data_IF_161105636363
#
_entry.id   IF_161105636363
#
_cell.length_a   1.000
_cell.length_b   1.000
_cell.length_c   1.000
_cell.angle_alpha   90.00
_cell.angle_beta   90.00
_cell.angle_gamma   90.00
#
_symmetry.space_group_name_H-M   'P 1'
#
loop_
_entity.id
_entity.type
_entity.pdbx_description
1 polymer ?
#
# COMPACT_ATOMS: atom_id res chain seq x y z
N UNK A 1 -3.95 -24.98 11.17
CA UNK A 1 -2.36 -24.01 10.10
C UNK A 1 -1.41 -24.80 11.05
N UNK A 2 -0.18 -25.27 9.95
CA UNK A 2 1.16 -25.59 10.52
C UNK A 2 1.76 -24.34 10.09
N UNK A 3 2.82 -23.72 10.42
CA UNK A 3 3.27 -22.48 10.45
C UNK A 3 5.05 -22.77 10.98
N UNK A 4 6.02 -22.98 10.61
CA UNK A 4 7.63 -23.08 10.89
C UNK A 4 8.46 -22.03 10.28
N UNK A 5 9.31 -21.12 10.88
CA UNK A 5 10.11 -19.93 10.54
C UNK A 5 11.10 -20.27 11.32
N UNK A 6 12.15 -20.40 10.03
CA UNK A 6 13.60 -20.16 10.64
C UNK A 6 14.52 -19.56 10.06
N UNK A 7 15.93 -19.03 10.75
CA UNK A 7 16.95 -18.15 9.55
C UNK A 7 17.35 -19.22 9.15
N UNK A 8 17.92 -18.31 8.27
CA UNK A 8 18.63 -18.75 6.85
C UNK A 8 20.09 -17.71 6.58
N UNK A 9 20.94 -18.12 6.27
CA UNK A 9 21.89 -17.51 5.70
C UNK A 9 22.11 -16.95 4.41
N UNK A 10 20.58 -15.83 4.11
CA UNK A 10 20.60 -15.47 3.03
C UNK A 10 21.00 -13.74 2.92
N UNK A 11 21.82 -14.00 1.37
CA UNK A 11 22.57 -12.41 1.64
C UNK A 11 21.80 -11.67 0.04
N UNK A 12 20.82 -12.51 -0.63
CA UNK A 12 20.27 -12.36 -2.39
C UNK A 12 19.39 -11.34 -1.84
N UNK A 13 19.10 -10.41 -3.56
CA UNK A 13 17.71 -9.68 -3.18
C UNK A 13 16.45 -10.50 -3.37
N UNK A 14 15.44 -10.22 -2.52
CA UNK A 14 13.96 -11.06 -2.46
C UNK A 14 13.29 -11.00 -3.89
N UNK A 15 13.40 -10.20 -4.36
CA UNK A 15 12.44 -10.02 -5.75
C UNK A 15 12.63 -10.89 -6.93
N UNK A 16 13.46 -10.87 -6.95
CA UNK A 16 14.50 -12.14 -7.89
C UNK A 16 13.87 -13.63 -7.68
N UNK A 17 13.34 -13.73 -6.75
CA UNK A 17 12.71 -15.27 -6.24
C UNK A 17 10.97 -15.26 -6.15
N UNK A 18 10.29 -14.20 -6.20
CA UNK A 18 9.43 -13.52 -6.48
C UNK A 18 8.28 -14.01 -7.52
N UNK A 19 7.24 -15.11 -7.43
CA UNK A 19 6.28 -15.23 -8.48
C UNK A 19 6.60 -14.30 -9.48
N UNK A 20 6.84 -14.66 -11.25
CA UNK A 20 6.52 -14.13 -12.14
C UNK A 20 5.42 -12.65 -12.50
N UNK A 21 3.69 -13.63 -12.48
CA UNK A 21 3.23 -13.51 -12.80
C UNK A 21 2.23 -12.94 -11.69
N UNK A 22 1.69 -13.59 -10.42
CA UNK A 22 1.47 -13.03 -8.90
C UNK A 22 1.95 -12.94 -8.26
N UNK A 23 3.16 -11.80 -8.24
CA UNK A 23 4.01 -11.51 -7.11
C UNK A 23 3.11 -11.00 -5.81
N UNK A 24 3.62 -11.47 -4.61
CA UNK A 24 3.62 -11.18 -3.47
C UNK A 24 4.66 -10.88 -2.61
N UNK A 25 4.17 -9.23 -2.83
CA UNK A 25 5.94 -8.47 -2.33
C UNK A 25 5.35 -7.19 -1.72
N UNK A 26 6.17 -7.19 -0.66
CA UNK A 26 6.08 -5.74 0.56
C UNK A 26 7.58 -5.55 0.75
N UNK A 27 7.95 -4.96 0.29
CA UNK A 27 9.31 -4.54 0.65
C UNK A 27 9.74 -3.23 0.58
N UNK A 28 10.48 -2.20 1.11
CA UNK A 28 11.52 -1.14 1.60
C UNK A 28 12.60 -0.67 1.83
N UNK A 29 13.56 -0.73 0.88
CA UNK A 29 15.04 -0.47 1.06
C UNK A 29 15.93 -1.49 0.94
N UNK A 30 14.91 -2.56 0.29
CA UNK A 30 15.23 -4.07 -0.25
C UNK A 30 15.31 -5.00 0.94
N UNK A 31 14.23 -4.58 2.50
CA UNK A 31 14.26 -5.38 3.52
C UNK A 31 12.52 -5.83 3.27
N UNK A 32 12.19 -6.74 4.11
CA UNK A 32 10.54 -6.94 3.96
C UNK A 32 10.39 -8.56 3.76
N UNK A 33 9.26 -8.80 2.96
CA UNK A 33 8.68 -10.10 2.72
C UNK A 33 8.23 -9.77 1.39
N UNK A 34 8.35 -11.44 0.81
CA UNK A 34 8.04 -11.75 -0.10
C UNK A 34 7.16 -13.43 -0.15
N UNK A 35 6.20 -13.51 -0.72
CA UNK A 35 5.03 -14.72 -0.63
C UNK A 35 5.50 -14.85 -1.58
N UNK A 36 5.41 -17.00 -1.75
CA UNK A 36 5.04 -17.29 -2.99
C UNK A 36 3.91 -18.59 -3.09
N UNK A 37 3.84 -18.86 -3.93
CA UNK A 37 2.32 -19.85 -3.95
C UNK A 37 0.68 -19.20 -3.09
N UNK A 38 -0.22 -20.10 -2.75
CA UNK A 38 -1.11 -19.45 -2.16
C UNK A 38 -2.09 -20.89 -1.33
N UNK A 39 -1.86 -20.81 -0.03
CA UNK A 39 -2.30 -21.78 0.87
C UNK A 39 -3.74 -21.56 1.05
N UNK A 40 -4.02 -20.15 1.49
CA UNK A 40 -5.52 -19.78 1.47
C UNK A 40 -5.55 -18.55 1.05
N UNK A 41 -7.30 -17.94 0.41
CA UNK A 41 -7.32 -16.94 0.04
C UNK A 41 -9.11 -16.43 0.90
N UNK A 42 -9.09 -15.64 1.79
CA UNK A 42 -10.39 -14.80 2.19
C UNK A 42 -10.46 -13.47 1.48
N UNK A 43 -11.28 -13.67 0.91
CA UNK A 43 -12.04 -12.94 0.08
C UNK A 43 -13.05 -12.14 0.85
N UNK A 44 -13.53 -10.84 0.44
CA UNK A 44 -14.57 -9.46 1.12
C UNK A 44 -15.14 -8.52 0.27
N UNK A 45 -16.26 -8.17 1.01
CA UNK A 45 -16.67 -7.56 -0.21
C UNK A 45 -17.62 -6.14 0.66
N UNK A 46 -18.17 -5.49 0.06
CA UNK A 46 -18.68 -4.22 0.96
C UNK A 46 -18.72 -3.90 1.72
N UNK A 47 -19.49 -3.30 2.53
CA UNK A 47 -19.18 -1.85 3.73
C UNK A 47 -18.39 -2.37 5.14
N UNK A 48 -18.68 -3.61 5.42
CA UNK A 48 -17.95 -4.27 6.16
C UNK A 48 -16.69 -5.62 5.32
N UNK A 49 -16.43 -5.10 4.65
CA UNK A 49 -14.99 -6.12 4.13
C UNK A 49 -14.08 -6.37 5.17
N UNK A 50 -13.46 -4.89 5.47
CA UNK A 50 -12.16 -5.21 6.52
C UNK A 50 -12.65 -5.85 8.04
N UNK A 51 -13.46 -5.55 8.11
CA UNK A 51 -14.24 -6.20 9.84
C UNK A 51 -14.37 -7.73 9.11
N UNK A 52 -15.13 -8.05 8.30
CA UNK A 52 -15.30 -9.83 7.84
C UNK A 52 -13.20 -10.50 7.59
N UNK A 53 -13.04 -9.38 6.75
CA UNK A 53 -11.44 -10.11 6.61
C UNK A 53 -10.51 -10.34 8.32
N UNK A 54 -10.85 -9.22 8.98
CA UNK A 54 -10.39 -9.31 10.22
C UNK A 54 -11.04 -10.53 11.21
N UNK A 55 -12.32 -10.57 11.11
CA UNK A 55 -12.52 -11.43 11.86
C UNK A 55 -12.16 -12.87 11.65
N UNK A 56 -12.38 -13.32 10.16
CA UNK A 56 -11.52 -14.84 9.47
C UNK A 56 -9.78 -15.06 9.56
N UNK A 57 -9.43 -13.55 9.50
CA UNK A 57 -7.93 -13.84 10.31
C UNK A 57 -8.07 -14.37 11.36
N UNK A 58 -8.10 -13.54 11.96
CA UNK A 58 -8.41 -14.09 13.94
C UNK A 58 -8.57 -15.29 13.93
N UNK A 59 -9.85 -16.18 13.55
CA UNK A 59 -10.45 -16.98 13.69
C UNK A 59 -9.12 -17.89 13.47
N UNK A 60 -8.71 -18.19 12.11
CA UNK A 60 -7.09 -18.49 11.75
C UNK A 60 -6.06 -18.75 12.36
N UNK A 61 -5.85 -17.33 13.02
CA UNK A 61 -4.31 -17.00 13.90
C UNK A 61 -4.59 -18.08 15.31
N UNK A 62 -5.49 -17.84 15.60
CA UNK A 62 -6.16 -18.45 17.27
C UNK A 62 -6.04 -20.08 17.14
N UNK A 63 -6.05 -21.04 15.66
CA UNK A 63 -6.38 -22.60 15.18
C UNK A 63 -4.68 -22.69 14.76
N UNK A 64 -4.01 -21.54 14.48
CA UNK A 64 -2.63 -22.18 13.84
C UNK A 64 -1.99 -22.29 14.59
N UNK A 65 -0.87 -23.62 14.31
CA UNK A 65 0.12 -23.89 14.87
C UNK A 65 1.73 -23.45 14.96
N UNK A 66 2.37 -22.49 15.72
CA UNK A 66 3.31 -21.90 15.27
C UNK A 66 4.60 -21.63 15.69
N UNK A 67 5.70 -22.25 15.13
CA UNK A 67 6.75 -22.70 15.56
C UNK A 67 7.87 -21.34 15.01
N UNK A 68 7.66 -20.16 15.41
CA UNK A 68 8.47 -19.54 14.95
C UNK A 68 9.72 -18.97 16.07
N UNK A 69 10.93 -19.34 15.60
CA UNK A 69 11.88 -19.04 16.11
C UNK A 69 12.97 -18.10 15.65
N UNK A 70 12.77 -16.69 14.76
CA UNK A 70 13.50 -15.61 14.41
C UNK A 70 12.44 -14.55 15.38
N UNK A 71 11.21 -14.43 15.70
CA UNK A 71 10.37 -13.64 16.35
C UNK A 71 10.77 -11.85 15.34
N UNK A 72 10.68 -11.77 14.35
CA UNK A 72 10.76 -10.15 13.88
C UNK A 72 9.28 -9.89 13.07
N UNK A 73 9.08 -8.92 13.00
CA UNK A 73 8.04 -8.52 11.83
C UNK A 73 7.82 -9.29 10.71
N UNK A 74 6.82 -10.06 10.17
CA UNK A 74 6.63 -10.97 8.81
C UNK A 74 7.39 -11.96 9.26
N UNK A 75 6.92 -13.00 10.10
CA UNK A 75 7.81 -14.15 10.49
C UNK A 75 6.75 -15.01 11.26
N UNK A 76 6.54 -15.93 11.23
CA UNK A 76 5.30 -16.73 11.63
C UNK A 76 4.02 -16.91 10.78
N UNK A 77 2.81 -16.72 11.07
CA UNK A 77 1.79 -16.61 10.05
C UNK A 77 1.62 -15.80 9.52
N UNK A 78 1.68 -15.00 8.35
CA UNK A 78 1.08 -13.95 7.84
C UNK A 78 0.44 -14.30 6.37
N UNK A 79 -0.51 -13.15 6.16
CA UNK A 79 -1.23 -12.66 5.06
C UNK A 79 -0.71 -11.53 4.26
N UNK A 80 -0.50 -11.49 3.33
CA UNK A 80 -0.90 -10.78 1.98
C UNK A 80 -2.06 -9.67 2.08
N UNK A 81 -2.25 -8.01 1.97
CA UNK A 81 -3.43 -7.71 2.24
C UNK A 81 -4.10 -6.86 0.68
N UNK A 82 -4.74 -6.67 0.12
CA UNK A 82 -5.25 -5.51 -0.44
C UNK A 82 -6.82 -5.85 -0.41
N UNK A 83 -7.37 -4.27 -0.41
CA UNK A 83 -8.36 -3.81 0.11
C UNK A 83 -8.88 -2.52 -0.84
N UNK A 84 -10.07 -3.17 -1.22
CA UNK A 84 -11.32 -1.97 -2.11
C UNK A 84 -11.40 -0.92 -1.23
N UNK A 85 -11.27 0.73 -2.34
CA UNK A 85 -11.38 1.76 -1.57
C UNK A 85 -13.10 2.01 -1.14
N UNK A 86 -13.77 1.90 -2.23
CA UNK A 86 -15.44 1.87 -2.21
C UNK A 86 -15.87 0.83 -1.34
N UNK A 87 -17.10 1.11 -0.63
CA UNK A 87 -17.79 0.29 0.31
C UNK A 87 -18.45 -0.95 -0.78
N UNK A 88 -18.94 -0.18 -1.92
CA UNK A 88 -19.54 -0.82 -3.67
C UNK A 88 -18.70 -1.01 -4.83
N UNK A 89 -17.53 -1.13 -4.32
CA UNK A 89 -16.54 -1.18 -5.20
C UNK A 89 -16.96 -3.11 -5.95
N UNK A 90 -16.42 -2.86 -7.01
CA UNK A 90 -16.75 -4.69 -7.48
C UNK A 90 -15.57 -5.59 -7.45
N UNK A 91 -14.79 -4.44 -7.14
CA UNK A 91 -13.05 -4.89 -7.03
C UNK A 91 -13.15 -5.95 -5.55
N UNK A 92 -12.96 -7.31 -5.48
CA UNK A 92 -13.05 -7.90 -4.02
C UNK A 92 -12.04 -7.48 -3.20
N UNK A 93 -11.43 -7.17 -1.97
CA UNK A 93 -10.49 -7.26 -0.65
C UNK A 93 -10.16 -8.54 -0.47
N UNK A 94 -9.21 -8.62 -0.75
CA UNK A 94 -8.34 -10.25 -0.07
C UNK A 94 -7.54 -10.11 0.72
N UNK A 95 -7.23 -11.05 1.73
CA UNK A 95 -6.05 -11.30 2.40
C UNK A 95 -5.85 -12.83 2.00
N UNK A 96 -4.33 -13.09 1.61
CA UNK A 96 -3.99 -13.80 0.85
C UNK A 96 -2.39 -14.78 1.90
N UNK A 97 -2.48 -15.93 2.26
CA UNK A 97 -1.43 -16.79 2.94
C UNK A 97 -1.01 -17.32 1.76
N UNK A 98 0.47 -17.50 1.81
CA UNK A 98 1.67 -17.60 0.83
C UNK A 98 1.67 -18.97 1.96
N UNK A 99 2.22 -20.03 0.60
CA UNK A 99 2.65 -21.26 1.24
C UNK A 99 4.71 -21.23 1.77
N UNK A 100 5.09 -20.15 1.17
CA UNK A 100 6.19 -19.73 1.58
C UNK A 100 6.66 -18.27 1.68
N UNK A 101 6.81 -18.03 3.08
CA UNK A 101 7.67 -16.20 2.60
C UNK A 101 8.78 -16.39 3.03
N UNK A 102 9.42 -15.65 2.13
CA UNK A 102 11.32 -15.30 2.52
C UNK A 102 10.99 -13.30 3.27
N UNK A 103 12.09 -14.07 4.17
CA UNK A 103 11.85 -12.72 4.40
C UNK A 103 13.34 -11.70 5.00
N UNK A 104 13.64 -10.14 4.87
CA UNK A 104 14.72 -9.63 5.61
C UNK A 104 14.91 -8.64 6.15
N UNK A 105 15.32 -8.49 7.58
CA UNK A 105 15.00 -7.61 8.53
C UNK A 105 16.10 -7.05 9.02
N UNK A 106 16.67 -6.06 9.17
CA UNK A 106 18.10 -5.65 10.28
C UNK A 106 19.64 -6.84 10.08
N UNK A 107 19.54 -7.01 9.14
CA UNK A 107 20.51 -8.18 7.89
C UNK A 107 20.71 -9.79 8.90
N UNK A 108 19.06 -9.68 9.40
CA UNK A 108 18.74 -11.04 9.51
C UNK A 108 17.67 -11.71 7.79
N UNK A 109 17.73 -12.87 8.11
CA UNK A 109 17.22 -13.26 6.81
C UNK A 109 16.00 -14.53 7.16
N UNK A 110 15.02 -15.34 6.93
CA UNK A 110 14.31 -15.91 7.48
C UNK A 110 13.68 -16.79 5.85
N UNK A 111 12.88 -17.79 6.34
CA UNK A 111 12.31 -18.54 5.70
C UNK A 111 10.95 -18.77 6.77
N UNK A 112 9.54 -18.81 6.23
CA UNK A 112 8.38 -19.48 6.89
C UNK A 112 7.73 -20.50 6.25
N UNK A 113 7.47 -21.53 6.57
CA UNK A 113 6.68 -22.62 5.35
C UNK A 113 5.12 -22.40 5.95
N UNK A 114 4.34 -22.34 5.32
CA UNK A 114 2.93 -22.68 5.42
C UNK A 114 2.45 -23.65 5.00
N UNK A 115 1.82 -24.49 5.71
CA UNK A 115 0.96 -25.62 5.26
C UNK A 115 -0.94 -25.96 5.90
N UNK A 116 -1.46 -26.15 5.18
CA UNK A 116 -2.93 -26.73 5.98
C UNK A 116 -2.78 -27.96 6.61
N UNK A 117 -3.24 -28.44 7.87
CA UNK A 117 -2.85 -29.25 8.66
C UNK A 117 -3.64 -30.33 8.16
N UNK A 118 -3.30 -31.16 7.58
CA UNK A 118 -4.18 -32.63 6.63
C UNK A 118 -4.23 -33.14 7.99
N UNK A 119 -5.24 -33.73 8.92
CA UNK A 119 -5.42 -35.28 9.58
C UNK A 119 -4.61 -35.87 9.02
N UNK A 120 -4.11 -37.04 9.72
CA UNK A 120 -3.12 -37.78 9.52
C UNK A 120 -1.65 -37.20 8.96
N UNK A 121 -1.32 -36.64 9.77
CA UNK A 121 0.91 -37.04 9.32
C UNK A 121 0.65 -38.65 10.45
N UNK A 122 1.30 -39.36 9.06
CA UNK A 122 1.82 -40.66 9.50
C UNK A 122 3.15 -39.87 10.86
N UNK A 123 2.57 -40.59 12.10
CA UNK A 123 3.83 -40.50 13.09
C UNK A 123 4.76 -40.76 12.73
N UNK A 124 5.07 -41.68 11.93
CA UNK A 124 6.21 -42.75 11.32
C UNK A 124 7.51 -41.85 10.55
N UNK A 125 7.07 -39.77 9.97
CA UNK A 125 7.84 -39.11 9.83
C UNK A 125 8.47 -38.40 10.38
N UNK A 126 8.48 -38.45 12.40
CA UNK A 126 8.77 -37.51 12.94
C UNK A 126 9.81 -37.94 13.72
N UNK A 127 10.39 -39.37 13.41
CA UNK A 127 11.75 -39.81 14.21
C UNK A 127 12.99 -39.78 13.43
N UNK A 128 13.59 -38.53 13.16
CA UNK A 128 14.65 -38.22 13.27
C UNK A 128 15.53 -36.52 12.44
N UNK A 129 16.50 -36.82 13.17
CA UNK A 129 17.04 -35.66 12.94
C UNK A 129 17.07 -34.97 11.93
N UNK A 130 16.61 -35.50 10.68
CA UNK A 130 16.01 -34.67 9.51
C UNK A 130 14.98 -33.53 9.69
N UNK A 131 14.64 -32.80 10.60
CA UNK A 131 14.29 -31.48 11.06
C UNK A 131 15.30 -30.63 10.28
N UNK A 132 15.82 -30.88 9.56
CA UNK A 132 16.75 -30.70 8.19
C UNK A 132 16.21 -30.70 6.67
N UNK A 133 14.95 -30.98 6.90
CA UNK A 133 14.79 -31.08 5.61
C UNK A 133 14.78 -30.09 4.68
N UNK A 134 15.47 -29.92 4.10
CA UNK A 134 16.48 -28.79 3.42
C UNK A 134 15.30 -27.47 2.76
N UNK A 135 14.60 -26.23 3.41
CA UNK A 135 14.00 -25.51 3.04
C UNK A 135 14.37 -25.44 1.62
N UNK A 136 14.18 -25.37 0.22
CA UNK A 136 14.67 -25.52 -1.21
C UNK A 136 14.15 -24.03 -1.86
N UNK A 137 14.72 -23.14 -1.09
CA UNK A 137 14.54 -22.20 -1.68
C UNK A 137 14.66 -22.02 -3.47
N UNK A 138 13.43 -21.26 -3.50
CA UNK A 138 13.59 -21.30 -5.03
C UNK A 138 14.70 -20.14 -5.60
N UNK A 139 15.34 -20.81 -7.13
CA UNK A 139 16.04 -20.31 -7.76
C UNK A 139 16.21 -19.02 -7.97
N UNK A 140 16.93 -18.12 -8.19
CA UNK A 140 17.00 -16.50 -7.92
C UNK A 140 16.57 -16.29 -9.60
N UNK A 141 15.52 -16.32 -10.46
CA UNK A 141 15.12 -16.41 -11.52
C UNK A 141 16.11 -15.36 -12.25
N UNK A 142 16.46 -14.84 -13.65
CA UNK A 142 17.14 -14.17 -13.88
C UNK A 142 16.76 -12.62 -14.69
N UNK A 143 17.30 -12.10 -14.31
CA UNK A 143 16.60 -10.65 -14.71
C UNK A 143 16.34 -10.30 -15.86
N UNK A 144 14.65 -10.39 -16.07
CA UNK A 144 13.96 -10.19 -17.15
C UNK A 144 13.96 -9.01 -17.82
N UNK A 145 13.84 -8.79 -18.73
CA UNK A 145 13.80 -7.44 -19.94
C UNK A 145 12.44 -6.73 -19.10
N UNK A 146 12.15 -4.95 -18.94
CA UNK A 146 11.14 -4.36 -18.24
C UNK A 146 10.33 -4.14 -19.58
N UNK A 147 9.02 -4.58 -19.14
CA UNK A 147 7.70 -4.83 -19.85
C UNK A 147 7.81 -2.98 -20.58
N UNK A 148 7.05 -3.30 -22.15
CA UNK A 148 7.00 -2.02 -22.19
C UNK A 148 5.30 -1.77 -22.79
N UNK A 149 4.78 -0.81 -21.95
CA UNK A 149 3.08 -0.49 -21.47
C UNK A 149 2.83 0.66 -22.34
N UNK A 150 2.09 1.00 -23.76
CA UNK A 150 1.94 2.32 -24.10
C UNK A 150 0.79 2.68 -23.08
N UNK A 151 1.15 3.83 -22.49
CA UNK A 151 -0.29 4.11 -21.79
C UNK A 151 -1.00 5.37 -22.51
N UNK A 152 -2.45 4.76 -22.13
CA UNK A 152 -3.58 5.82 -22.90
C UNK A 152 -4.35 5.83 -21.82
N UNK A 153 -5.37 7.21 -21.98
CA UNK A 153 -5.99 7.91 -21.23
C UNK A 153 -7.12 6.52 -20.61
N UNK A 154 -7.65 6.29 -19.61
CA UNK A 154 -8.68 5.25 -19.29
C UNK A 154 -9.88 6.52 -19.83
N UNK A 155 -10.95 5.87 -19.01
CA UNK A 155 -12.82 6.32 -18.79
C UNK A 155 -12.68 8.25 -18.58
N UNK A 156 -11.83 8.75 -17.83
CA UNK A 156 -11.73 9.91 -17.53
C UNK A 156 -10.67 10.47 -18.29
N UNK A 157 -10.93 11.18 -19.17
CA UNK A 157 -10.43 12.29 -20.01
C UNK A 157 -9.45 13.36 -19.54
N UNK A 158 -8.57 13.74 -20.21
CA UNK A 158 -7.43 15.41 -19.61
C UNK A 158 -8.45 16.26 -19.18
N UNK A 159 -9.54 16.53 -20.08
CA UNK A 159 -10.52 17.73 -20.11
C UNK A 159 -11.92 17.19 -19.29
N UNK A 160 -11.94 16.06 -19.13
CA UNK A 160 -12.72 16.00 -18.23
C UNK A 160 -12.93 15.72 -16.98
N UNK A 161 -11.35 15.37 -16.68
CA UNK A 161 -10.84 15.47 -15.24
C UNK A 161 -10.31 16.72 -14.77
N UNK A 162 -10.34 18.07 -15.80
CA UNK A 162 -10.40 19.06 -15.55
C UNK A 162 -11.46 20.34 -15.35
N UNK A 163 -13.15 19.49 -15.84
CA UNK A 163 -13.93 20.08 -15.41
C UNK A 163 -14.70 19.14 -14.42
N UNK A 164 -14.00 18.11 -13.65
CA UNK A 164 -14.62 17.55 -12.75
C UNK A 164 -13.78 18.38 -11.38
N UNK A 165 -12.97 18.93 -11.09
CA UNK A 165 -12.24 19.36 -10.62
C UNK A 165 -12.50 20.47 -10.58
N UNK A 166 -13.20 21.80 -11.54
CA UNK A 166 -13.57 22.86 -11.67
C UNK A 166 -14.94 23.01 -10.59
N UNK A 167 -15.48 21.67 -10.94
CA UNK A 167 -17.23 21.53 -10.13
C UNK A 167 -17.02 21.38 -8.89
N UNK A 168 -16.00 20.52 -8.39
CA UNK A 168 -15.18 20.46 -7.25
C UNK A 168 -14.86 21.40 -6.36
N UNK A 169 -14.44 22.34 -6.52
CA UNK A 169 -14.00 23.75 -6.56
C UNK A 169 -15.18 24.71 -6.45
N UNK A 170 -16.23 24.55 -7.33
CA UNK A 170 -17.40 25.20 -7.13
C UNK A 170 -18.40 24.76 -5.75
N UNK A 171 -18.09 23.49 -5.77
CA UNK A 171 -18.73 23.17 -4.26
C UNK A 171 -18.33 23.24 -3.19
N UNK A 172 -17.05 23.14 -3.07
CA UNK A 172 -16.58 23.81 -2.23
C UNK A 172 -16.56 25.08 -1.44
N UNK A 173 -16.32 26.17 -2.36
CA UNK A 173 -16.49 27.18 -2.64
C UNK A 173 -18.32 27.74 -2.19
N UNK A 174 -19.02 26.88 -2.29
CA UNK A 174 -20.60 26.94 -1.94
C UNK A 174 -20.89 26.55 -0.72
N UNK A 175 -19.77 25.66 0.13
CA UNK A 175 -19.68 25.27 1.52
C UNK A 175 -20.48 24.33 1.67
N UNK A 176 -20.36 23.10 0.13
CA UNK A 176 -20.59 22.01 0.37
C UNK A 176 -19.40 20.72 1.01
N UNK A 177 -18.59 21.63 0.66
CA UNK A 177 -17.52 20.10 1.83
C UNK A 177 -16.44 21.05 1.67
N UNK A 178 -15.05 21.02 2.03
CA UNK A 178 -13.45 21.96 2.43
C UNK A 178 -12.51 21.27 1.75
N UNK A 179 -12.60 19.55 1.13
CA UNK A 179 -11.56 19.19 0.33
C UNK A 179 -12.44 18.09 0.03
N UNK A 180 -12.02 17.40 -1.52
CA UNK A 180 -11.90 16.71 -1.86
C UNK A 180 -10.64 15.84 -2.66
N UNK A 181 -10.67 14.46 -3.08
CA UNK A 181 -9.39 14.05 -4.11
C UNK A 181 -10.36 13.52 -5.14
N UNK A 182 -10.06 14.14 -5.99
CA UNK A 182 -10.43 13.59 -7.06
C UNK A 182 -9.19 12.45 -8.19
N UNK A 183 -9.37 11.32 -8.82
CA UNK A 183 -8.22 10.61 -9.20
C UNK A 183 -9.27 10.18 -11.09
N UNK A 184 -7.92 10.23 -11.37
CA UNK A 184 -8.18 9.77 -13.00
C UNK A 184 -7.25 8.56 -13.51
N UNK A 185 -7.76 7.60 -14.39
CA UNK A 185 -6.88 6.72 -14.86
C UNK A 185 -5.96 6.37 -16.10
N UNK A 186 -4.95 5.59 -16.22
CA UNK A 186 -4.01 5.60 -17.71
C UNK A 186 -4.12 4.24 -17.86
N UNK A 187 -4.57 3.17 -19.04
CA UNK A 187 -5.07 2.06 -19.52
C UNK A 187 -3.93 1.79 -20.45
N UNK A 188 -3.10 0.61 -20.10
CA UNK A 188 -2.58 0.11 -21.46
C UNK A 188 -2.66 -1.33 -20.69
N UNK A 189 -1.70 -1.99 -22.29
CA UNK A 189 -1.62 -3.71 -22.21
C UNK A 189 -0.44 -4.01 -21.83
N UNK A 190 -0.27 -5.20 -20.89
CA UNK A 190 0.91 -6.24 -20.58
C UNK A 190 1.04 -7.28 -21.50
N UNK A 191 1.74 -7.71 -22.39
CA UNK A 191 1.99 -8.92 -23.13
C UNK A 191 2.19 -10.35 -22.17
N UNK A 192 1.55 -11.48 -22.55
CA UNK A 192 1.30 -12.48 -22.29
C UNK A 192 2.78 -13.40 -21.69
N UNK A 193 3.63 -12.84 -22.60
CA UNK A 193 5.01 -13.26 -21.96
C UNK A 193 6.18 -12.32 -21.07
N UNK A 194 5.28 -11.00 -20.44
CA UNK A 194 6.04 -10.06 -19.76
C UNK A 194 5.70 -10.66 -18.38
N UNK A 195 7.31 -10.85 -17.50
CA UNK A 195 6.91 -10.82 -15.75
C UNK A 195 6.97 -9.73 -15.32
N UNK A 196 6.08 -9.70 -14.21
CA UNK A 196 6.27 -8.16 -13.27
C UNK A 196 7.32 -8.09 -12.01
N UNK A 197 8.33 -8.81 -12.55
CA UNK A 197 9.27 -9.21 -11.48
C UNK A 197 10.52 -7.32 -11.88
N UNK A 198 10.39 -7.80 -13.04
CA UNK A 198 11.08 -6.46 -13.54
C UNK A 198 11.01 -5.03 -13.13
N UNK A 199 9.39 -4.54 -13.40
CA UNK A 199 8.85 -3.86 -12.79
C UNK A 199 9.23 -3.26 -11.50
N UNK A 200 8.63 -4.70 -10.38
CA UNK A 200 8.93 -4.00 -9.39
C UNK A 200 10.15 -3.77 -8.58
N UNK A 201 11.19 -4.81 -9.24
CA UNK A 201 12.48 -4.17 -9.17
C UNK A 201 13.07 -2.93 -9.52
N UNK A 202 12.36 -2.40 -10.50
CA UNK A 202 12.74 -1.22 -11.12
C UNK A 202 12.01 -0.15 -10.02
N UNK A 203 10.84 -0.39 -9.80
CA UNK A 203 10.24 0.61 -8.70
C UNK A 203 11.05 0.79 -7.10
N UNK A 204 11.65 -0.47 -6.79
CA UNK A 204 12.32 -0.85 -5.50
C UNK A 204 14.17 -0.01 -5.79
N UNK A 205 14.24 0.25 -7.14
CA UNK A 205 15.50 0.92 -7.48
C UNK A 205 15.32 2.09 -7.89
N UNK A 206 14.55 2.58 -8.27
CA UNK A 206 14.07 4.21 -8.75
C UNK A 206 13.80 4.82 -7.11
N UNK A 207 12.59 4.50 -6.23
CA UNK A 207 11.70 4.56 -5.13
C UNK A 207 12.20 3.71 -3.75
N UNK A 208 13.08 3.93 -3.18
CA UNK A 208 13.88 2.78 -2.29
C UNK A 208 13.18 3.20 -1.07
N UNK A 209 12.96 4.73 -0.65
CA UNK A 209 12.05 5.12 0.31
C UNK A 209 10.61 4.58 0.46
N UNK A 210 10.35 4.47 -0.44
CA UNK A 210 8.95 3.83 -0.32
C UNK A 210 8.31 2.36 -0.03
N UNK A 211 7.32 2.04 0.26
CA UNK A 211 6.53 0.80 0.08
C UNK A 211 6.71 0.27 -1.47
N UNK A 212 7.55 -0.71 -1.59
CA UNK A 212 7.24 -1.23 -2.68
C UNK A 212 6.45 -2.72 -2.35
N UNK A 213 4.95 -2.73 -2.93
CA UNK A 213 4.01 -3.92 -3.18
C UNK A 213 3.88 -4.40 -4.90
N UNK A 214 3.46 -5.78 -4.33
CA UNK A 214 2.43 -6.26 -5.31
C UNK A 214 2.01 -7.27 -4.61
N UNK A 215 0.47 -7.25 -4.41
CA UNK A 215 -0.48 -8.51 -3.99
C UNK A 215 -1.67 -8.02 -5.02
N UNK A 216 -2.12 -9.34 -5.50
CA UNK A 216 -3.23 -9.42 -6.52
C UNK A 216 -3.52 -9.13 -7.17
N UNK A 217 -2.24 -8.56 -8.43
CA UNK A 217 -2.32 -7.45 -9.34
C UNK A 217 -2.09 -6.19 -9.02
N UNK A 218 -2.59 -5.94 -8.09
CA UNK A 218 -1.90 -4.68 -7.58
C UNK A 218 -0.16 -4.06 -7.45
N UNK A 219 0.13 -3.45 -8.32
CA UNK A 219 1.55 -3.34 -8.03
C UNK A 219 1.96 -2.01 -7.72
N UNK A 220 2.77 -1.58 -7.00
CA UNK A 220 3.29 0.18 -6.88
C UNK A 220 4.14 0.50 -5.74
N UNK A 221 4.48 1.56 -5.78
CA UNK A 221 5.64 2.06 -4.81
C UNK A 221 4.85 3.04 -4.05
N UNK A 222 4.57 3.36 -2.62
CA UNK A 222 3.59 4.09 -1.91
C UNK A 222 4.71 4.74 -0.84
N UNK A 223 4.79 6.41 -0.74
CA UNK A 223 5.04 6.80 0.21
C UNK A 223 4.56 7.18 1.85
N UNK A 224 3.50 6.65 1.12
CA UNK A 224 2.07 6.76 2.52
C UNK A 224 1.77 5.71 3.53
N UNK A 225 2.36 5.31 4.94
CA UNK A 225 2.26 4.17 5.49
C UNK A 225 0.83 5.27 6.63
N UNK A 226 0.02 3.95 5.57
CA UNK A 226 -2.01 4.39 6.10
C UNK A 226 -1.10 3.96 7.58
N UNK A 227 -0.86 2.90 8.53
CA UNK A 227 -0.73 2.33 10.11
C UNK A 227 0.21 1.56 9.79
N UNK A 228 1.07 1.20 10.70
CA UNK A 228 2.10 -0.26 10.98
C UNK A 228 1.83 -0.54 12.69
N UNK A 229 1.29 -1.54 12.83
CA UNK A 229 1.56 -2.02 14.37
C UNK A 229 2.91 -2.95 14.57
N UNK A 230 3.31 -2.76 15.43
CA UNK A 230 4.69 -3.70 15.54
C UNK A 230 4.75 -3.72 17.30
N UNK A 231 4.84 -4.87 17.84
CA UNK A 231 4.35 -5.27 19.37
C UNK A 231 3.48 -4.24 20.21
N UNK A 232 2.28 -3.82 19.68
CA UNK A 232 1.75 -2.69 20.65
C UNK A 232 1.97 -1.62 20.24
N UNK A 233 3.27 -1.14 19.26
CA UNK A 233 3.97 0.02 18.99
C UNK A 233 2.90 0.56 17.79
N UNK A 234 2.31 1.70 17.86
CA UNK A 234 1.66 1.94 16.19
C UNK A 234 2.20 3.06 15.79
N UNK A 235 2.32 3.15 14.54
CA UNK A 235 2.87 4.45 13.67
C UNK A 235 2.36 4.37 12.49
N UNK A 236 1.89 5.78 12.03
CA UNK A 236 1.42 5.92 10.90
C UNK A 236 2.43 7.46 10.18
N UNK A 237 1.92 7.62 9.15
CA UNK A 237 2.50 8.86 8.13
C UNK A 237 1.66 9.54 7.15
N UNK A 238 1.17 10.49 7.99
CA UNK A 238 0.23 11.39 7.02
C UNK A 238 1.06 12.47 5.91
N UNK A 239 0.64 12.48 4.25
CA UNK A 239 1.06 12.42 3.20
C UNK A 239 -0.26 14.15 2.57
N UNK A 240 -0.36 15.19 2.64
CA UNK A 240 -0.80 16.13 2.03
C UNK A 240 0.15 17.81 1.95
N UNK A 241 -0.09 18.02 0.81
CA UNK A 241 0.50 19.10 0.02
C UNK A 241 1.78 18.66 -0.62
N UNK A 242 1.68 19.12 -1.66
CA UNK A 242 2.83 18.56 -2.62
C UNK A 242 3.58 19.82 -3.82
N UNK A 243 4.85 19.39 -3.98
CA UNK A 243 5.48 20.35 -4.77
C UNK A 243 6.21 19.45 -5.61
N UNK A 244 6.69 19.73 -7.00
CA UNK A 244 7.21 19.30 -7.76
C UNK A 244 9.16 19.59 -7.40
N UNK A 245 9.91 18.77 -7.45
CA UNK A 245 11.30 19.03 -7.36
C UNK A 245 11.81 20.32 -8.37
N UNK A 246 13.20 21.00 -7.81
CA UNK A 246 13.87 21.85 -8.60
C UNK A 246 14.76 21.31 -9.40
N UNK A 247 15.03 22.01 -10.58
CA UNK A 247 16.05 21.36 -11.58
C UNK A 247 17.82 21.60 -11.05
N UNK A 248 18.07 22.05 -9.92
CA UNK A 248 19.23 21.71 -9.68
C UNK A 248 19.04 21.97 -7.50
N UNK A 249 19.86 21.81 -7.33
CA UNK A 249 20.11 21.90 -5.48
C UNK A 249 19.52 23.05 -5.08
N UNK A 250 20.17 24.59 -5.62
CA UNK A 250 19.52 25.75 -5.03
C UNK A 250 18.16 25.84 -5.23
N UNK A 251 17.35 25.82 -6.65
CA UNK A 251 16.13 25.41 -7.00
C UNK A 251 15.11 24.62 -5.53
N UNK A 252 16.01 23.45 -5.76
CA UNK A 252 14.86 22.45 -5.18
C UNK A 252 14.84 22.98 -3.45
N UNK A 253 15.75 23.05 -3.08
CA UNK A 253 15.32 23.92 -1.62
C UNK A 253 14.59 24.89 -1.57
N UNK A 254 14.63 25.78 -2.27
CA UNK A 254 13.67 27.12 -3.13
C UNK A 254 12.26 25.98 -2.78
N UNK A 255 12.04 24.98 -3.49
CA UNK A 255 10.86 24.23 -3.44
C UNK A 255 10.21 24.24 -2.35
N UNK A 256 11.19 23.21 -1.60
CA UNK A 256 10.79 22.94 -0.17
C UNK A 256 10.46 23.06 0.60
N UNK A 257 11.24 25.01 0.61
CA UNK A 257 11.00 26.33 1.79
C UNK A 257 9.70 26.80 1.39
N UNK A 258 9.06 26.69 0.11
CA UNK A 258 8.12 27.59 -0.70
C UNK A 258 6.97 26.55 0.17
N UNK A 259 7.08 24.83 0.12
CA UNK A 259 5.38 24.33 0.25
C UNK A 259 5.74 24.32 1.90
N UNK A 260 6.91 24.67 2.87
CA UNK A 260 6.53 24.93 4.51
C UNK A 260 5.87 25.84 4.76
N UNK A 261 5.95 26.65 3.56
CA UNK A 261 5.66 28.21 3.52
C UNK A 261 4.17 28.84 3.10
N UNK A 262 3.79 27.46 2.31
CA UNK A 262 2.49 27.74 1.56
C UNK A 262 1.09 27.36 2.55
N UNK A 263 0.52 28.55 3.31
CA UNK A 263 -0.57 28.19 3.68
C UNK A 263 -1.64 27.56 3.48
N UNK A 264 -1.89 27.65 2.24
CA UNK A 264 -2.73 26.21 1.58
C UNK A 264 -2.56 24.67 1.61
N UNK A 265 -1.32 24.43 1.37
CA UNK A 265 -1.06 23.19 1.94
C UNK A 265 -0.93 22.87 3.11
N UNK A 266 -0.61 23.91 3.81
CA UNK A 266 -0.39 23.75 5.59
C UNK A 266 -1.79 23.79 6.23
N UNK A 267 -2.78 24.10 5.61
CA UNK A 267 -4.38 23.84 5.97
C UNK A 267 -5.32 22.84 5.38
N UNK A 268 -4.16 22.38 4.25
CA UNK A 268 -4.72 20.66 3.68
C UNK A 268 -4.60 19.67 4.64
N UNK A 269 -2.70 20.23 4.70
CA UNK A 269 -2.12 19.10 5.75
C UNK A 269 -2.69 19.21 7.25
N UNK A 270 -2.92 20.17 7.86
CA UNK A 270 -3.40 20.03 9.10
C UNK A 270 -4.68 19.25 9.10
N UNK A 271 -5.75 19.46 7.97
CA UNK A 271 -6.93 18.34 8.08
C UNK A 271 -6.93 17.24 8.02
N UNK A 272 -5.89 16.43 7.13
CA UNK A 272 -5.82 15.47 7.21
C UNK A 272 -4.80 14.77 8.43
N UNK A 273 -3.84 15.40 8.92
CA UNK A 273 -3.38 15.11 10.84
C UNK A 273 -4.46 14.97 11.41
N UNK A 274 -5.62 15.97 11.56
CA UNK A 274 -6.18 15.84 12.86
C UNK A 274 -7.41 14.85 11.97
N UNK A 275 -7.88 14.69 10.71
CA UNK A 275 -8.58 12.93 10.99
C UNK A 275 -7.75 12.12 11.47
N UNK A 276 -6.32 12.05 10.90
CA UNK A 276 -6.12 10.83 11.57
C UNK A 276 -5.63 10.35 12.83
N UNK A 277 -5.69 11.36 13.58
CA UNK A 277 -5.41 11.42 15.19
C UNK A 277 -6.89 11.12 15.44
N UNK A 278 -7.69 12.07 15.31
CA UNK A 278 -8.99 11.56 15.78
C UNK A 278 -10.01 10.00 15.43
N UNK A 279 -8.83 9.38 14.17
CA UNK A 279 -9.36 8.08 14.11
C UNK A 279 -8.40 7.07 14.84
N UNK A 280 -7.31 7.28 15.10
CA UNK A 280 -6.39 6.45 15.92
C UNK A 280 -6.39 6.73 17.61
N UNK A 281 -6.80 8.02 18.04
CA UNK A 281 -7.09 8.14 19.08
C UNK A 281 -8.11 6.91 19.96
N UNK A 282 -8.42 6.67 19.75
CA UNK A 282 -9.88 5.28 20.68
C UNK A 282 -9.24 4.35 20.50
N UNK A 283 -8.26 4.65 20.23
CA UNK A 283 -7.23 3.12 20.17
C UNK A 283 -6.03 2.98 20.82
N UNK A 284 -5.88 4.17 20.70
CA UNK A 284 -4.09 3.93 21.52
C UNK A 284 -4.47 4.50 23.04
N UNK A 285 -3.38 4.48 24.04
CA UNK A 285 -3.58 4.38 25.40
C UNK A 285 -2.55 5.91 25.18
N UNK A 286 -1.74 6.22 24.63
CA UNK A 286 -0.83 7.47 23.85
C UNK A 286 -0.75 7.54 22.35
N UNK A 287 -0.81 8.77 22.05
CA UNK A 287 -1.28 8.98 20.63
C UNK A 287 0.18 10.72 20.66
N UNK A 288 1.13 10.59 20.18
CA UNK A 288 1.94 11.39 19.53
C UNK A 288 2.03 11.80 18.43
N UNK A 289 1.90 12.97 17.80
CA UNK A 289 1.94 13.60 16.35
C UNK A 289 3.34 14.71 16.83
N UNK A 290 4.24 14.64 14.97
CA UNK A 290 5.37 15.32 14.99
C UNK A 290 4.78 16.71 15.32
N UNK A 291 5.66 17.67 16.05
CA UNK A 291 4.87 19.01 16.27
C UNK A 291 4.82 20.10 15.21
N UNK A 292 5.63 20.13 14.05
CA UNK A 292 5.45 21.07 13.14
C UNK A 292 5.54 19.29 11.72
N UNK A 293 4.64 20.16 10.76
CA UNK A 293 5.18 19.24 9.53
C UNK A 293 6.36 19.46 9.02
N UNK A 294 6.83 18.28 8.65
CA UNK A 294 8.45 18.51 7.51
C UNK A 294 8.25 18.20 6.83
N UNK A 295 9.27 18.38 5.13
CA UNK A 295 9.34 17.88 4.08
C UNK A 295 9.98 16.95 3.44
N UNK A 296 9.11 15.88 3.20
CA UNK A 296 9.50 14.28 2.65
C UNK A 296 10.15 14.55 1.37
N UNK A 297 11.16 14.02 0.92
CA UNK A 297 11.65 14.09 -0.64
C UNK A 297 11.31 12.92 -1.16
N UNK A 298 11.25 12.95 -2.21
CA UNK A 298 10.73 11.57 -3.18
C UNK A 298 12.02 11.95 -4.11
N UNK A 299 11.74 11.32 -5.31
CA UNK A 299 12.71 11.65 -6.60
C UNK A 299 12.19 12.77 -7.42
N UNK A 300 10.76 12.47 -7.76
CA UNK A 300 10.40 13.40 -8.76
C UNK A 300 9.67 14.87 -8.01
N UNK A 301 9.57 14.94 -6.45
CA UNK A 301 8.39 15.76 -5.77
C UNK A 301 8.82 15.54 -4.00
N UNK A 302 8.30 16.96 -3.36
CA UNK A 302 8.33 16.80 -2.17
C UNK A 302 6.66 16.67 -1.48
N UNK A 303 6.78 16.31 -0.43
CA UNK A 303 5.06 16.45 0.39
C UNK A 303 5.38 17.05 1.33
N UNK A 304 4.76 17.68 2.09
CA UNK A 304 4.52 18.13 3.66
C UNK A 304 4.23 16.04 4.22
N UNK A 305 4.53 15.94 5.47
CA UNK A 305 4.54 15.11 6.79
C UNK A 305 4.54 15.29 7.68
N UNK A 306 3.59 14.51 8.33
CA UNK A 306 3.49 14.57 9.84
C UNK A 306 3.55 12.87 10.42
N UNK A 307 5.04 12.27 11.40
CA UNK A 307 4.85 11.26 11.83
C UNK A 307 3.87 11.11 13.16
N UNK A 308 2.79 9.99 13.10
CA UNK A 308 2.04 9.97 14.31
C UNK A 308 2.55 8.60 15.07
N UNK A 309 2.83 8.61 16.44
CA UNK A 309 3.59 7.48 17.28
C UNK A 309 2.59 7.31 18.52
N UNK A 310 2.47 6.25 18.62
CA UNK A 310 1.48 5.84 19.91
C UNK A 310 1.88 4.34 20.45
N UNK A 311 0.92 3.86 21.49
CA UNK A 311 0.60 2.66 21.99
C UNK A 311 -0.89 2.05 21.77
N UNK A 312 -1.00 0.93 21.46
CA UNK A 312 -2.42 0.40 21.65
C UNK A 312 -2.84 0.32 22.98
N UNK A 313 -3.99 0.81 23.59
CA UNK A 313 -4.63 0.94 24.45
C UNK A 313 -5.80 -0.11 24.67
N UNK A 314 -6.51 -0.84 23.49
CA UNK A 314 -7.44 -1.43 23.61
C UNK A 314 -7.72 -3.02 23.09
N UNK A 315 -6.14 -3.24 22.47
CA UNK A 315 -6.68 -4.84 21.84
C UNK A 315 -6.82 -5.00 20.91
N UNK A 316 -7.20 -3.55 19.88
CA UNK A 316 -6.81 -3.74 18.69
C UNK A 316 -5.34 -4.45 17.73
N UNK A 317 -6.07 -4.48 16.62
CA UNK A 317 -4.92 -5.91 15.57
C UNK A 317 -4.39 -4.20 14.90
N UNK A 318 -3.75 -4.59 13.72
CA UNK A 318 -3.45 -3.78 12.61
C UNK A 318 -4.54 -3.36 11.31
N UNK A 319 -5.82 -4.72 11.29
CA UNK A 319 -6.02 -4.65 10.17
C UNK A 319 -7.75 -3.86 11.30
N UNK A 320 -7.99 -3.69 12.68
CA UNK A 320 -8.59 -2.75 12.77
C UNK A 320 -8.47 -1.57 13.25
N UNK A 321 -7.45 -0.89 12.88
CA UNK A 321 -6.54 0.40 13.00
C UNK A 321 -6.74 0.62 11.36
N UNK A 322 -6.80 -0.53 10.48
CA UNK A 322 -7.18 -0.20 9.22
C UNK A 322 -8.61 0.16 8.68
N UNK A 323 -9.41 -0.63 9.47
CA UNK A 323 -10.91 -0.25 9.52
C UNK A 323 -10.96 1.39 9.74
N UNK A 324 -10.81 1.39 11.16
CA UNK A 324 -10.69 3.05 11.52
C UNK A 324 -10.01 4.43 10.96
N UNK A 325 -8.85 3.82 10.20
CA UNK A 325 -8.56 5.06 8.82
C UNK A 325 -9.25 4.94 7.98
N UNK A 326 -9.50 3.82 6.86
CA UNK A 326 -9.73 4.05 5.68
C UNK A 326 -11.34 4.51 6.05
N UNK A 327 -11.41 5.37 4.58
CA UNK A 327 -10.35 6.42 3.59
C UNK A 327 -9.72 7.21 4.74
N UNK A 328 -8.79 7.55 4.19
CA UNK A 328 -8.12 8.76 5.06
C UNK A 328 -8.89 10.26 4.64
N UNK A 329 -8.67 11.60 5.38
CA UNK A 329 -8.80 13.01 4.14
C UNK A 329 -7.56 12.83 3.17
N UNK A 330 -6.75 12.64 3.00
CA UNK A 330 -5.42 12.41 2.05
C UNK A 330 -5.91 11.93 0.87
N UNK A 331 -6.63 10.60 0.94
CA UNK A 331 -7.38 10.27 -0.59
C UNK A 331 -8.69 10.24 -0.53
N UNK A 332 -9.74 10.46 0.28
CA UNK A 332 -11.08 11.03 0.13
C UNK A 332 -11.63 12.16 0.23
N UNK A 333 -11.04 13.29 1.33
CA UNK A 333 -11.45 14.28 1.37
C UNK A 333 -12.49 14.78 2.82
N UNK A 334 -13.10 15.81 3.04
CA UNK A 334 -13.14 16.17 4.48
C UNK A 334 -14.66 17.35 4.23
N UNK A 335 -15.86 17.06 4.52
CA UNK A 335 -15.79 15.89 5.51
C UNK A 335 -16.31 14.67 4.95
N UNK A 336 -15.44 13.08 5.33
CA UNK A 336 -15.40 12.12 4.76
C UNK A 336 -16.72 11.41 3.96
N UNK A 337 -18.45 11.37 4.23
CA UNK A 337 -19.01 10.85 3.79
C UNK A 337 -19.60 11.84 2.59
N UNK A 338 -19.41 13.14 2.86
CA UNK A 338 -20.02 14.26 1.37
C UNK A 338 -18.95 13.98 0.19
N UNK A 339 -17.17 13.77 1.06
CA UNK A 339 -16.53 13.58 0.30
C UNK A 339 -16.51 12.18 -1.22
N UNK A 340 -16.74 11.30 -0.33
CA UNK A 340 -17.16 10.13 -1.18
C UNK A 340 -17.89 9.87 -2.15
N UNK A 341 -19.44 11.05 -1.68
CA UNK A 341 -20.35 11.18 -2.63
C UNK A 341 -19.76 11.82 -3.61
N UNK A 342 -19.39 13.01 -3.65
CA UNK A 342 -18.80 13.62 -4.44
C UNK A 342 -17.73 13.22 -5.49
N UNK A 343 -17.03 12.17 -4.96
CA UNK A 343 -15.77 11.12 -5.83
C UNK A 343 -16.54 10.41 -6.62
N UNK A 344 -17.62 9.66 -6.36
CA UNK A 344 -18.70 8.88 -6.93
C UNK A 344 -19.54 9.78 -8.27
N UNK A 345 -19.86 10.82 -8.19
CA UNK A 345 -20.27 11.12 -8.94
C UNK A 345 -19.45 11.68 -9.86
N UNK A 346 -17.82 12.77 -9.67
CA UNK A 346 -17.09 12.94 -10.40
C UNK A 346 -16.07 12.05 -11.12
N UNK A 347 -15.90 11.22 -10.50
CA UNK A 347 -15.22 10.19 -11.30
C UNK A 347 -15.47 9.30 -12.21
N UNK A 348 -16.42 8.91 -11.91
CA UNK A 348 -17.18 8.04 -13.20
C UNK A 348 -16.66 6.44 -13.40
N UNK A 349 -16.16 6.27 -12.66
CA UNK A 349 -15.60 4.88 -12.78
C UNK A 349 -15.03 4.21 -11.00
N UNK A 350 -15.23 3.31 -11.15
CA UNK A 350 -14.44 2.19 -9.62
C UNK A 350 -13.04 2.60 -9.28
N UNK A 351 -12.78 2.84 -8.71
CA UNK A 351 -10.89 3.02 -7.73
C UNK A 351 -10.64 1.45 -7.82
N UNK A 352 -11.34 0.56 -7.33
CA UNK A 352 -11.03 -0.62 -6.75
C UNK A 352 -9.96 -0.40 -5.82
N UNK A 353 -8.38 -1.18 -5.54
CA UNK A 353 -8.06 -1.12 -4.90
C UNK A 353 -7.13 -0.03 -4.41
N UNK A 354 -7.38 0.95 -5.87
CA UNK A 354 -6.38 2.35 -5.74
C UNK A 354 -6.70 3.14 -4.25
N UNK A 355 -5.89 4.00 -4.26
CA UNK A 355 -6.30 4.67 -2.68
C UNK A 355 -6.40 3.98 -1.75
N UNK A 356 -7.23 2.37 -1.67
CA UNK A 356 -6.95 1.12 -0.63
C UNK A 356 -6.10 0.98 0.31
N UNK A 357 -6.18 0.57 1.59
CA UNK A 357 -5.14 -0.07 2.01
C UNK A 357 -4.74 -1.50 1.59
N UNK A 358 -3.36 -1.46 1.20
CA UNK A 358 -2.22 -2.67 1.02
C UNK A 358 -1.46 -2.58 1.56
N UNK A 359 -1.22 -4.26 2.43
CA UNK A 359 -0.05 -4.48 2.91
C UNK A 359 -0.17 -5.88 3.71
N UNK A 360 0.83 -6.13 5.15
CA UNK A 360 0.41 -7.35 5.22
C UNK A 360 0.01 -7.76 7.05
N UNK A 361 -0.75 -8.51 7.61
CA UNK A 361 -0.58 -9.21 8.71
C UNK A 361 -0.51 -10.34 9.09
N UNK A 362 0.23 -10.20 10.42
CA UNK A 362 -0.14 -11.72 10.97
C UNK A 362 -0.06 -12.19 12.15
N UNK A 363 0.09 -13.33 12.60
CA UNK A 363 -1.22 -13.86 13.73
C UNK A 363 -1.18 -13.64 14.94
N UNK A 364 -0.24 -12.31 15.35
CA UNK A 364 -0.68 -11.61 16.97
C UNK A 364 -0.82 -10.35 15.98
N UNK A 365 -1.47 -10.35 15.32
CA UNK A 365 -2.24 -8.85 14.65
C UNK A 365 -1.44 -7.69 14.48
N UNK A 366 -0.20 -7.65 14.41
CA UNK A 366 0.73 -7.22 13.80
C UNK A 366 1.05 -6.69 12.49
N UNK A 367 1.66 -5.79 11.95
CA UNK A 367 1.42 -5.49 10.32
C UNK A 367 1.64 -4.27 10.23
N UNK A 368 1.74 -4.34 8.41
CA UNK A 368 2.20 -2.98 7.88
C UNK A 368 1.10 -2.35 6.84
N UNK A 369 0.73 -1.18 6.80
CA UNK A 369 -0.20 -1.05 5.93
C UNK A 369 0.05 0.24 5.62
N UNK A 370 0.02 0.04 3.89
CA UNK A 370 -0.12 1.91 3.15
C UNK A 370 -1.08 1.63 2.55
N UNK A 371 -1.50 3.13 1.85
CA UNK A 371 -2.24 3.91 0.91
C UNK A 371 -1.84 3.28 -0.32
N UNK A 372 -2.63 2.53 -0.93
CA UNK A 372 -2.47 2.30 -2.63
C UNK A 372 -2.26 3.39 -3.47
N UNK A 373 -1.09 4.14 -3.43
CA UNK A 373 -1.05 5.34 -4.24
C UNK A 373 0.38 4.67 -5.21
N UNK A 374 0.80 5.19 -6.29
CA UNK A 374 1.49 5.22 -7.20
C UNK A 374 1.73 3.85 -8.23
N UNK A 375 0.20 3.35 -7.99
CA UNK A 375 0.28 1.91 -8.63
C UNK A 375 -0.32 1.95 -9.67
N UNK A 376 -0.33 0.20 -9.92
CA UNK A 376 -1.42 0.05 -11.16
C UNK A 376 -2.03 -1.35 -10.74
N UNK A 377 -3.06 -1.38 -10.97
CA UNK A 377 -3.80 -2.72 -10.73
C UNK A 377 -3.57 -3.28 -12.76
N UNK A 378 -3.05 -4.76 -12.21
CA UNK A 378 -2.84 -5.50 -13.83
C UNK A 378 -3.78 -7.02 -13.59
N UNK A 379 -4.86 -6.89 -14.63
CA UNK A 379 -5.70 -7.95 -14.44
C UNK A 379 -5.61 -9.41 -15.07
N UNK A 380 -5.91 -10.56 -14.80
CA UNK A 380 -5.45 -11.30 -15.58
C UNK A 380 -5.42 -11.74 -17.13
N UNK A 381 -6.06 -10.29 -18.04
CA UNK A 381 -6.38 -10.67 -19.06
C UNK A 381 -5.27 -9.61 -19.70
N UNK A 382 -4.39 -9.40 -18.49
CA UNK A 382 -2.85 -8.12 -19.55
C UNK A 382 -3.61 -6.73 -18.96
N UNK A 383 -4.76 -6.51 -18.70
CA UNK A 383 -4.74 -4.53 -18.90
C UNK A 383 -4.03 -4.00 -17.41
N UNK A 384 -3.45 -2.95 -17.87
CA UNK A 384 -2.99 -2.58 -16.76
C UNK A 384 -3.47 -1.17 -16.76
N UNK A 385 -4.37 -0.83 -15.50
CA UNK A 385 -4.68 0.41 -15.29
C UNK A 385 -3.96 1.30 -14.21
N UNK A 386 -3.32 2.60 -14.67
CA UNK A 386 -2.38 3.13 -13.01
C UNK A 386 -3.23 4.01 -12.89
N UNK A 387 -3.08 4.44 -11.89
CA UNK A 387 -4.14 5.62 -10.81
C UNK A 387 -3.18 6.80 -10.92
N UNK A 388 -3.57 8.46 -10.46
CA UNK A 388 -3.54 9.61 -9.77
C UNK A 388 -4.21 10.59 -9.68
N UNK A 389 -4.26 10.76 -8.74
CA UNK A 389 -5.28 11.98 -7.65
C UNK A 389 -4.65 12.73 -7.36
N UNK A 390 -5.55 13.85 -6.97
CA UNK A 390 -5.00 15.43 -6.60
C UNK A 390 -6.23 15.95 -5.55
N UNK A 391 -5.83 16.31 -4.42
CA UNK A 391 -6.39 17.12 -3.29
C UNK A 391 -6.96 18.50 -4.15
N UNK A 392 -8.18 18.54 -3.88
CA UNK A 392 -9.22 19.82 -4.43
C UNK A 392 -9.45 20.48 -3.41
N UNK A 393 -9.30 21.79 -3.41
CA UNK A 393 -9.52 22.99 -2.42
C UNK A 393 -9.82 23.85 -2.86
N UNK A 394 -10.64 25.05 -2.44
CA UNK A 394 -10.93 26.55 -3.01
C UNK A 394 -10.10 27.08 -3.83
N UNK A 395 -8.87 27.03 -3.61
CA UNK A 395 -7.84 27.50 -4.67
C UNK A 395 -6.83 26.61 -5.44
N UNK A 396 -8.05 25.40 -5.60
CA UNK A 396 -7.48 24.63 -6.90
C UNK A 396 -7.57 25.19 -8.27
N UNK A 397 -6.98 25.02 -8.99
CA UNK A 397 -6.67 25.30 -10.33
C UNK A 397 -6.82 24.01 -11.47
N UNK A 398 -7.43 23.65 -12.19
CA UNK A 398 -7.93 22.70 -13.00
C UNK A 398 -6.86 22.03 -13.64
N UNK A 399 -5.96 23.06 -14.22
CA UNK A 399 -4.71 23.13 -15.37
C UNK A 399 -3.66 22.27 -14.30
N UNK A 400 -3.60 23.05 -13.20
CA UNK A 400 -2.49 22.61 -12.30
C UNK A 400 -2.30 21.19 -11.52
N UNK A 401 -3.75 21.00 -11.37
CA UNK A 401 -4.31 19.75 -10.78
C UNK A 401 -3.84 18.72 -12.01
N UNK A 402 -4.43 19.01 -12.86
CA UNK A 402 -4.19 17.96 -13.98
C UNK A 402 -2.35 17.77 -14.20
N UNK A 403 -1.58 18.80 -14.44
CA UNK A 403 0.00 18.13 -14.49
C UNK A 403 0.00 17.68 -13.10
N UNK A 404 -0.12 18.16 -12.20
CA UNK A 404 -0.10 17.25 -10.91
C UNK A 404 -0.39 15.41 -11.07
N UNK A 405 -1.30 14.96 -11.81
CA UNK A 405 -1.66 13.73 -12.11
C UNK A 405 -0.69 13.13 -13.00
N UNK A 406 -0.35 14.30 -13.88
CA UNK A 406 1.24 13.27 -14.89
C UNK A 406 2.58 13.23 -13.90
N UNK A 407 3.09 14.23 -12.92
CA UNK A 407 3.69 13.65 -12.44
C UNK A 407 3.60 12.40 -11.22
N UNK A 408 2.49 12.47 -10.77
CA UNK A 408 1.81 11.05 -9.93
C UNK A 408 2.02 10.04 -10.73
N UNK A 409 1.39 9.84 -12.13
CA UNK A 409 1.75 8.76 -12.70
C UNK A 409 2.89 7.92 -13.21
N UNK A 410 4.04 9.07 -12.55
CA UNK A 410 5.55 8.88 -13.37
C UNK A 410 6.32 7.25 -13.01
N UNK A 411 6.20 7.38 -11.75
CA UNK A 411 6.73 6.05 -10.83
C UNK A 411 6.20 5.31 -11.59
N UNK A 412 4.91 4.76 -12.11
CA UNK A 412 4.46 3.41 -12.61
C UNK A 412 4.34 3.55 -14.56
N UNK A 413 4.43 4.57 -14.81
CA UNK A 413 4.96 4.47 -16.73
C UNK A 413 5.95 4.50 -16.61
N UNK A 414 6.90 4.98 -15.65
CA UNK A 414 8.46 4.67 -15.86
C UNK A 414 8.70 3.07 -15.55
N UNK A 415 8.07 2.28 -14.73
CA UNK A 415 8.29 1.28 -14.07
C UNK A 415 7.83 0.70 -14.92
N UNK A 416 7.05 0.87 -16.10
CA UNK A 416 6.25 -0.37 -17.09
C UNK A 416 6.89 0.08 -18.38
N UNK A 417 7.92 0.68 -18.58
CA UNK A 417 8.94 1.27 -19.47
C UNK A 417 8.35 2.27 -20.55
N UNK A 418 7.17 3.10 -20.09
CA UNK A 418 6.91 4.10 -20.73
C UNK A 418 7.65 5.76 -21.05
#
# INVERSE_FOLDING_TARGET
>A
MSVRTIAVDETEPLIPRADPRNPLVWLRRGEGIVGLGEVLRIESSGAERIDDAAAAWRALAEEADVDDRVGLPGTGLVAFGAFAFADDSAAPSALIVPELVLGRRDGRAWVTRISLATGDIDEADVSGDEASATLVLPEPAPRRRVPRVAFSPGSVTPTRYERSVAEAVRRIDAGDLQKVVLARQLVGELHEDDGLRATINRLGEDYPDTWVFAVDGLIGASPETLVRVDHGQVSSRVLAGTIARGAGEASDRERATTLLASAKDLDEHALAVASAVNRLEPHTARLDASPEPFTLQLPNLWHLATDLKGTLGDGSSSLDLVRAMHPTAAVAGTPRKIALRVIDELEGFDRGRYAGPVGWVDGDGDGEWAIALRCAQVDPDGTVTAYAGCGIVHDSVPADELAETVMKFRPIVEAFGG
#
